data_IF_598661495198
#
_entry.id   IF_598661495198
#
_cell.length_a   1.000
_cell.length_b   1.000
_cell.length_c   1.000
_cell.angle_alpha   90.00
_cell.angle_beta   90.00
_cell.angle_gamma   90.00
#
_symmetry.space_group_name_H-M   'P 1'
#
loop_
_entity.id
_entity.type
_entity.pdbx_description
1 polymer ?
#
# COMPACT_ATOMS: atom_id res chain seq x y z
N UNK A 1 1.52 14.22 -0.99
CA UNK A 1 0.31 14.06 -0.32
C UNK A 1 0.90 14.30 0.84
N UNK A 2 -0.23 15.71 1.37
CA UNK A 2 0.35 15.85 3.16
C UNK A 2 0.05 14.42 4.65
N UNK A 3 0.95 14.78 5.05
CA UNK A 3 1.44 13.60 6.14
C UNK A 3 -0.06 13.82 7.21
N UNK A 4 -0.65 15.38 7.20
CA UNK A 4 -2.12 15.59 8.24
C UNK A 4 -3.14 14.58 8.05
N UNK A 5 -3.22 13.92 6.89
CA UNK A 5 -4.33 13.72 5.89
C UNK A 5 -4.62 12.24 6.77
N UNK A 6 -4.18 11.46 7.89
CA UNK A 6 -4.82 10.83 8.54
C UNK A 6 -4.21 11.14 10.30
N UNK A 7 -4.08 12.92 10.59
CA UNK A 7 -4.22 12.91 11.87
C UNK A 7 -5.21 13.51 13.17
N UNK A 8 -6.52 13.77 11.92
CA UNK A 8 -7.80 13.59 12.46
C UNK A 8 -8.41 12.05 13.06
N UNK A 9 -7.69 10.80 12.65
CA UNK A 9 -8.06 9.93 13.04
C UNK A 9 -7.63 9.35 14.06
N UNK A 10 -8.15 8.76 14.79
CA UNK A 10 -7.15 8.44 16.01
C UNK A 10 -6.55 6.96 15.90
N UNK A 11 -7.44 5.91 15.69
CA UNK A 11 -7.36 4.31 15.62
C UNK A 11 -6.59 4.08 14.37
N UNK A 12 -5.51 3.13 14.61
CA UNK A 12 -4.86 2.84 13.05
C UNK A 12 -5.94 2.25 12.25
N UNK A 13 -6.95 1.03 13.10
CA UNK A 13 -7.41 0.26 11.61
C UNK A 13 -8.51 1.41 10.79
N UNK A 14 -8.76 2.83 11.47
CA UNK A 14 -9.28 3.54 10.52
C UNK A 14 -8.49 4.29 9.63
N UNK A 15 -7.23 4.50 9.96
CA UNK A 15 -6.13 5.25 9.33
C UNK A 15 -5.78 4.03 8.15
N UNK A 16 -5.93 2.87 8.24
CA UNK A 16 -5.99 1.97 7.34
C UNK A 16 -7.05 1.85 6.57
N UNK A 17 -8.06 2.22 6.58
CA UNK A 17 -9.10 2.09 6.20
C UNK A 17 -8.77 3.14 4.97
N UNK A 18 -8.80 4.45 5.88
CA UNK A 18 -8.84 5.89 4.64
C UNK A 18 -7.57 5.83 3.92
N UNK A 19 -6.13 5.45 3.96
CA UNK A 19 -5.45 5.22 3.31
C UNK A 19 -5.52 4.23 2.50
N UNK A 20 -6.32 2.79 2.62
CA UNK A 20 -7.08 1.91 1.64
C UNK A 20 -7.58 2.40 0.88
N UNK A 21 -8.52 3.52 0.91
CA UNK A 21 -9.94 4.13 -0.09
C UNK A 21 -8.65 5.34 -1.02
N UNK A 22 -7.83 6.07 -0.48
CA UNK A 22 -7.05 6.43 -0.84
C UNK A 22 -5.53 5.48 -2.01
N UNK A 23 -5.59 4.65 -1.64
CA UNK A 23 -4.67 4.02 -2.70
C UNK A 23 -4.98 3.13 -3.65
N UNK A 24 -6.89 2.62 -3.59
CA UNK A 24 -7.12 2.30 -4.14
C UNK A 24 -7.29 3.31 -5.86
N UNK A 25 -7.89 4.96 -5.08
CA UNK A 25 -8.17 5.87 -5.98
C UNK A 25 -6.72 6.11 -6.86
N UNK A 26 -6.06 5.97 -6.37
CA UNK A 26 -4.58 6.38 -7.10
C UNK A 26 -3.96 4.75 -8.14
N UNK A 27 -4.44 3.91 -7.66
CA UNK A 27 -4.40 2.78 -8.60
C UNK A 27 -5.81 2.68 -9.99
N UNK A 28 -6.36 3.00 -9.19
CA UNK A 28 -7.42 3.64 -10.46
C UNK A 28 -7.28 4.65 -11.69
N UNK A 29 -6.63 5.77 -11.05
CA UNK A 29 -6.29 6.47 -12.19
C UNK A 29 -4.55 6.58 -12.55
N UNK A 30 -3.97 4.87 -11.87
CA UNK A 30 -2.97 4.79 -12.65
C UNK A 30 -1.64 5.91 -12.44
N UNK A 31 -1.71 6.25 -10.90
CA UNK A 31 -0.74 7.40 -10.62
C UNK A 31 0.77 6.24 -10.44
N UNK A 32 1.80 7.14 -11.02
CA UNK A 32 2.51 6.41 -11.31
C UNK A 32 4.17 6.57 -9.85
N UNK A 33 3.39 7.47 -9.13
CA UNK A 33 4.38 8.12 -7.99
C UNK A 33 3.41 9.08 -7.19
N UNK A 34 3.40 8.89 -5.36
CA UNK A 34 2.85 9.28 -4.66
C UNK A 34 3.64 10.00 -3.68
N UNK A 35 4.31 10.93 -3.66
CA UNK A 35 5.49 11.70 -2.53
C UNK A 35 4.37 12.35 -1.54
N UNK A 36 5.17 11.89 -0.02
CA UNK A 36 4.23 12.16 1.30
C UNK A 36 5.25 13.14 1.43
N UNK A 37 4.85 14.49 1.94
CA UNK A 37 5.35 15.46 2.49
C UNK A 37 4.84 15.62 4.18
N UNK A 38 5.74 16.45 5.20
CA UNK A 38 4.90 17.09 6.10
C UNK A 38 4.59 18.45 5.66
N UNK A 39 3.27 18.79 5.81
CA UNK A 39 2.85 19.93 6.03
C UNK A 39 2.35 21.19 7.40
N UNK A 40 2.92 20.10 8.66
CA UNK A 40 2.51 20.61 10.33
C UNK A 40 4.19 20.79 10.71
N UNK A 41 4.71 22.13 10.46
CA UNK A 41 6.21 22.44 10.62
C UNK A 41 6.18 22.33 12.09
N UNK A 42 5.54 22.12 12.60
CA UNK A 42 4.83 22.33 14.06
C UNK A 42 5.20 21.07 14.96
N UNK A 43 4.95 20.30 14.38
CA UNK A 43 4.15 18.71 14.78
C UNK A 43 5.29 17.60 13.66
N UNK A 44 5.54 16.81 14.67
CA UNK A 44 6.67 16.04 14.23
C UNK A 44 5.87 14.48 13.38
N UNK A 45 5.54 14.54 11.93
CA UNK A 45 4.85 14.32 11.26
C UNK A 45 5.42 13.06 10.73
N UNK A 46 6.51 12.18 11.15
CA UNK A 46 7.16 11.07 10.70
C UNK A 46 6.62 9.69 10.93
N UNK A 47 5.74 9.35 11.91
CA UNK A 47 4.91 8.62 12.63
C UNK A 47 3.80 8.45 11.07
N UNK A 48 3.30 9.32 11.17
CA UNK A 48 1.95 9.21 9.78
C UNK A 48 2.43 9.44 8.25
N UNK A 49 3.70 9.35 8.00
CA UNK A 49 4.06 9.32 6.30
C UNK A 49 4.38 8.24 6.58
N UNK A 50 5.67 7.24 7.47
CA UNK A 50 5.81 5.76 7.70
C UNK A 50 4.82 5.28 7.81
N UNK A 51 3.19 5.74 8.25
CA UNK A 51 2.63 4.47 8.24
C UNK A 51 1.71 4.65 6.72
N UNK A 52 1.67 5.95 6.30
CA UNK A 52 1.14 6.26 5.01
C UNK A 52 1.57 4.95 3.54
N UNK A 53 2.83 5.74 3.59
CA UNK A 53 4.25 5.00 3.13
C UNK A 53 3.69 3.44 3.07
N UNK A 54 4.06 2.93 4.18
CA UNK A 54 4.15 1.47 4.57
C UNK A 54 2.62 0.66 3.75
N UNK A 55 1.57 1.25 4.68
CA UNK A 55 0.41 0.78 3.83
C UNK A 55 0.23 1.06 2.45
N UNK A 56 0.65 1.85 1.83
CA UNK A 56 0.81 1.78 0.40
C UNK A 56 1.30 1.26 -0.66
N UNK A 57 2.81 1.02 0.34
CA UNK A 57 3.69 0.05 -0.44
C UNK A 57 3.44 -1.29 -0.21
N UNK A 58 2.53 -1.81 1.03
CA UNK A 58 2.18 -3.15 1.16
C UNK A 58 0.61 -3.85 -0.25
N UNK A 59 0.03 -2.45 -0.13
CA UNK A 59 -1.09 -2.42 -1.08
C UNK A 59 -0.69 -2.64 -2.90
N UNK A 60 0.58 -1.94 -2.90
CA UNK A 60 1.05 -2.36 -4.47
C UNK A 60 2.21 -3.27 -4.54
N UNK A 61 2.28 -4.00 -3.77
CA UNK A 61 3.13 -5.26 -3.55
C UNK A 61 2.46 -6.17 -3.93
N UNK A 62 2.81 -7.01 -5.16
CA UNK A 62 1.54 -7.86 -5.19
C UNK A 62 2.14 -9.15 -4.74
N UNK A 63 0.40 -9.87 -3.93
CA UNK A 63 0.07 -11.02 -3.19
C UNK A 63 1.44 -11.71 -2.22
N UNK A 64 1.54 -12.33 -3.60
CA UNK A 64 2.54 -13.54 -3.37
C UNK A 64 4.39 -13.02 -3.19
N UNK A 65 4.74 -11.39 -3.55
CA UNK A 65 5.42 -10.98 -2.95
C UNK A 65 5.57 -10.74 -1.49
N UNK A 66 4.56 -10.37 -0.62
CA UNK A 66 4.36 -9.31 0.12
C UNK A 66 4.65 -10.19 1.53
N UNK A 67 4.81 -11.42 1.72
CA UNK A 67 5.18 -12.81 3.03
C UNK A 67 7.49 -12.58 2.77
N UNK A 68 7.93 -12.16 1.81
CA UNK A 68 9.03 -12.01 1.65
C UNK A 68 8.96 -10.47 1.93
N UNK A 69 8.80 -9.27 1.31
CA UNK A 69 9.12 -7.92 1.57
C UNK A 69 8.67 -7.44 3.08
N UNK A 70 7.50 -8.11 3.26
CA UNK A 70 7.01 -7.46 4.59
C UNK A 70 6.67 -8.07 5.82
N UNK A 71 8.09 -7.78 6.74
CA UNK A 71 8.15 -8.88 7.76
C UNK A 71 6.80 -8.18 8.55
N UNK A 72 6.54 -8.59 10.22
CA UNK A 72 5.39 -8.52 10.85
C UNK A 72 5.77 -6.79 11.76
N UNK A 73 4.91 -5.95 10.78
CA UNK A 73 4.97 -4.56 11.45
C UNK A 73 3.81 -4.13 12.01
N UNK A 74 3.83 -4.02 13.45
CA UNK A 74 2.39 -3.17 13.99
C UNK A 74 1.70 -2.57 12.81
N UNK A 75 2.06 -1.64 11.83
CA UNK A 75 1.12 -0.45 11.22
C UNK A 75 0.57 -1.70 10.36
N UNK A 76 0.68 -2.49 9.65
CA UNK A 76 0.26 -3.97 9.15
C UNK A 76 -0.94 -4.71 9.34
N UNK A 77 -0.93 -4.26 11.14
CA UNK A 77 -1.98 -5.47 11.76
C UNK A 77 -2.95 -5.40 11.47
N UNK A 78 -3.77 -3.97 10.79
CA UNK A 78 -4.82 -4.32 9.91
C UNK A 78 -4.98 -4.27 8.69
N UNK A 79 -4.09 -5.02 7.90
CA UNK A 79 -3.87 -4.98 6.42
C UNK A 79 -5.30 -5.98 5.84
N UNK A 80 -6.09 -6.68 6.84
CA UNK A 80 -6.72 -7.52 5.91
C UNK A 80 -8.02 -6.97 5.39
N UNK A 81 -8.16 -5.73 6.05
CA UNK A 81 -9.41 -4.60 5.51
C UNK A 81 -9.22 -3.44 4.22
N UNK A 82 -7.91 -4.19 4.03
CA UNK A 82 -7.77 -3.00 2.85
C UNK A 82 -8.05 -3.47 1.72
N UNK A 83 -9.01 -2.51 0.57
CA UNK A 83 -9.34 -3.17 -0.74
C UNK A 83 -7.92 -3.41 -1.75
N UNK A 84 -8.90 -4.48 -2.39
CA UNK A 84 -7.98 -5.51 -3.06
C UNK A 84 -7.90 -3.93 -4.19
N UNK A 85 -6.72 -4.01 -4.95
CA UNK A 85 -6.17 -3.11 -6.14
C UNK A 85 -6.85 -3.34 -7.47
N UNK A 86 -6.37 -5.10 -7.72
CA UNK A 86 -6.65 -5.40 -8.77
C UNK A 86 -5.86 -4.87 -10.21
N UNK A 87 -5.32 -4.04 -10.29
CA UNK A 87 -3.92 -3.67 -11.03
C UNK A 87 -3.13 -5.07 -11.78
N UNK A 88 -2.48 -4.89 -12.97
CA UNK A 88 -2.00 -5.65 -13.85
C UNK A 88 -1.21 -6.68 -13.53
N UNK A 89 -0.09 -5.82 -12.97
CA UNK A 89 1.15 -6.28 -12.14
C UNK A 89 0.27 -7.37 -10.51
N UNK A 90 -1.20 -7.33 -10.11
CA UNK A 90 -1.31 -8.69 -9.21
C UNK A 90 -2.11 -9.48 -9.86
N UNK A 91 -1.33 -10.32 -10.94
CA UNK A 91 -1.86 -11.44 -10.83
C UNK A 91 -2.61 -12.26 -9.60
N UNK A 92 -3.88 -13.28 -10.09
CA UNK A 92 -4.59 -13.99 -9.24
C UNK A 92 -4.19 -15.39 -9.53
N UNK A 93 -3.51 -15.95 -10.24
CA UNK A 93 -2.69 -16.85 -10.57
C UNK A 93 -1.45 -17.64 -10.61
N UNK A 94 -1.22 -18.11 -9.53
CA UNK A 94 0.25 -18.37 -9.31
C UNK A 94 0.89 -20.04 -9.91
N UNK A 95 0.16 -20.49 -10.66
CA UNK A 95 0.33 -22.31 -11.10
C UNK A 95 0.84 -21.88 -12.40
N UNK A 96 2.42 -21.98 -12.65
CA UNK A 96 3.44 -22.54 -13.34
C UNK A 96 2.44 -23.06 -14.99
N UNK A 97 1.60 -24.11 -14.85
CA UNK A 97 1.13 -24.68 -15.66
C UNK A 97 0.10 -23.47 -16.36
N UNK A 98 -0.28 -22.34 -15.84
CA UNK A 98 -1.43 -21.20 -16.26
C UNK A 98 -0.66 -19.67 -17.04
N UNK A 99 0.74 -20.15 -16.78
CA UNK A 99 1.54 -18.48 -17.19
C UNK A 99 1.29 -18.44 -18.96
N UNK A 100 1.86 -17.74 -19.37
CA UNK A 100 1.85 -17.28 -20.26
C UNK A 100 2.97 -16.57 -21.17
N UNK A 101 3.21 -17.25 -22.61
CA UNK A 101 4.63 -16.72 -22.87
C UNK A 101 4.08 -15.22 -22.86
N UNK A 102 5.36 -13.91 -22.42
CA UNK A 102 4.71 -12.77 -23.10
C UNK A 102 4.00 -11.56 -21.30
N UNK A 103 3.74 -12.56 -20.62
CA UNK A 103 3.56 -12.29 -19.56
C UNK A 103 4.63 -11.31 -18.28
N UNK A 104 4.17 -10.58 -18.08
CA UNK A 104 5.12 -9.71 -17.24
C UNK A 104 5.00 -9.61 -15.52
N UNK A 105 5.34 -9.93 -14.75
CA UNK A 105 5.22 -10.29 -13.36
C UNK A 105 6.68 -9.96 -12.55
N UNK A 106 6.10 -9.40 -11.49
CA UNK A 106 7.05 -8.53 -10.63
C UNK A 106 7.98 -10.25 -9.82
N UNK A 107 9.34 -9.51 -9.34
CA UNK A 107 9.85 -10.36 -8.93
C UNK A 107 11.11 -9.62 -7.91
N UNK A 108 11.43 -10.36 -6.62
CA UNK A 108 12.57 -9.98 -6.05
C UNK A 108 13.54 -10.85 -5.92
N UNK A 109 15.02 -10.41 -6.08
CA UNK A 109 16.06 -11.39 -6.49
C UNK A 109 16.68 -11.57 -4.22
#
# INVERSE_FOLDING_TARGET
MPASLVSDVPHLREKTSKIGLIGRALAIFRVDEVVIYPDEPKTDQRREMNLIATILAYMETPQYLRRRLFKIKPELRYAGILPPLRTPHHPLTDKVKKLKVGEFREGVV
#
